data_IF_004775003433
#
_entry.id   IF_004775003433
#
_cell.length_a   1.000
_cell.length_b   1.000
_cell.length_c   1.000
_cell.angle_alpha   90.00
_cell.angle_beta   90.00
_cell.angle_gamma   90.00
#
_symmetry.space_group_name_H-M   'P 1'
#
loop_
_entity.id
_entity.type
_entity.pdbx_description
1 polymer ?
#
# COMPACT_ATOMS: atom_id res chain seq x y z
N UNK A 1 -21.40 -11.69 -18.95
CA UNK A 1 -20.76 -12.69 -20.12
C UNK A 1 -21.75 -13.93 -20.63
N UNK A 2 -21.07 -14.65 -21.36
CA UNK A 2 -22.33 -15.60 -22.12
C UNK A 2 -21.67 -17.00 -22.19
N UNK A 3 -22.09 -17.82 -21.22
CA UNK A 3 -21.85 -19.29 -21.19
C UNK A 3 -23.09 -19.78 -21.02
N UNK A 4 -22.87 -21.26 -22.04
CA UNK A 4 -23.58 -21.77 -22.86
C UNK A 4 -25.23 -21.24 -23.55
N UNK A 5 -24.66 -20.25 -23.62
CA UNK A 5 -25.76 -19.43 -24.65
C UNK A 5 -26.68 -18.17 -24.02
N UNK A 6 -26.29 -18.71 -22.74
CA UNK A 6 -27.18 -17.27 -21.57
C UNK A 6 -26.14 -16.50 -21.11
N UNK A 7 -26.87 -15.09 -21.35
CA UNK A 7 -25.97 -14.16 -20.43
C UNK A 7 -26.24 -14.71 -18.98
N UNK A 8 -25.24 -14.37 -18.25
CA UNK A 8 -24.78 -14.34 -16.88
C UNK A 8 -24.14 -13.37 -16.25
N UNK A 9 -24.25 -12.79 -15.30
CA UNK A 9 -23.42 -12.19 -14.27
C UNK A 9 -22.61 -13.21 -13.41
N UNK A 10 -21.17 -13.08 -13.81
CA UNK A 10 -20.57 -14.63 -13.22
C UNK A 10 -18.89 -13.43 -12.39
N UNK A 11 -19.11 -13.91 -11.38
CA UNK A 11 -17.92 -13.29 -10.41
C UNK A 11 -16.39 -13.24 -10.88
N UNK A 12 -15.75 -12.31 -10.68
CA UNK A 12 -14.16 -12.48 -11.54
C UNK A 12 -13.48 -13.44 -11.09
N UNK A 13 -13.84 -13.79 -9.98
CA UNK A 13 -12.81 -15.16 -9.56
C UNK A 13 -13.40 -16.20 -10.56
N UNK A 14 -14.84 -16.19 -11.31
CA UNK A 14 -15.20 -17.60 -12.27
C UNK A 14 -15.20 -17.65 -13.68
N UNK A 15 -14.38 -16.36 -14.02
CA UNK A 15 -14.25 -16.47 -15.37
C UNK A 15 -12.76 -17.07 -15.52
N UNK A 16 -13.39 -18.09 -16.88
CA UNK A 16 -12.62 -19.02 -17.07
C UNK A 16 -11.79 -18.38 -18.96
N UNK A 17 -10.61 -19.33 -19.32
CA UNK A 17 -10.35 -19.11 -20.75
C UNK A 17 -11.11 -19.54 -21.79
N UNK A 18 -11.25 -18.48 -22.59
CA UNK A 18 -12.07 -18.86 -23.50
C UNK A 18 -13.71 -18.12 -23.85
N UNK A 19 -14.04 -18.50 -22.48
CA UNK A 19 -15.50 -16.91 -22.03
C UNK A 19 -15.61 -16.27 -22.83
N UNK A 20 -16.79 -15.81 -23.50
CA UNK A 20 -16.95 -14.61 -24.35
C UNK A 20 -17.49 -13.60 -23.19
N UNK A 21 -16.66 -12.52 -22.73
CA UNK A 21 -17.19 -11.22 -22.30
C UNK A 21 -18.17 -10.71 -23.14
N UNK A 22 -19.52 -10.14 -22.87
CA UNK A 22 -20.11 -9.28 -23.62
C UNK A 22 -20.07 -7.64 -22.74
N UNK A 23 -19.56 -6.61 -23.31
CA UNK A 23 -19.03 -5.48 -23.21
C UNK A 23 -20.32 -4.35 -23.56
N UNK A 24 -20.14 -3.90 -22.44
CA UNK A 24 -21.28 -2.65 -22.54
C UNK A 24 -20.40 -1.41 -21.73
N UNK A 25 -21.24 -0.02 -22.38
CA UNK A 25 -21.03 0.80 -21.83
C UNK A 25 -21.12 1.46 -20.13
N UNK A 26 -19.98 1.28 -19.38
CA UNK A 26 -20.07 1.01 -17.82
C UNK A 26 -19.52 -0.09 -17.33
N UNK A 27 -19.43 -1.52 -18.36
CA UNK A 27 -18.83 -2.06 -17.77
C UNK A 27 -17.47 -2.47 -17.43
N UNK A 28 -16.47 -2.88 -16.69
CA UNK A 28 -15.31 -3.12 -16.39
C UNK A 28 -14.86 -4.30 -16.98
N UNK A 29 -13.97 -4.55 -17.48
CA UNK A 29 -13.36 -5.77 -18.05
C UNK A 29 -12.72 -6.48 -16.89
N UNK A 30 -12.91 -7.87 -16.62
CA UNK A 30 -12.37 -8.51 -15.67
C UNK A 30 -11.18 -9.19 -15.76
N UNK A 31 -10.77 -9.30 -17.07
CA UNK A 31 -9.95 -10.53 -17.87
C UNK A 31 -9.25 -10.12 -19.16
N UNK A 32 -7.81 -10.25 -19.55
CA UNK A 32 -7.20 -9.52 -20.56
C UNK A 32 -8.48 -10.52 -21.96
N UNK A 33 -8.55 -10.10 -22.78
CA UNK A 33 -9.80 -10.63 -23.52
C UNK A 33 -9.21 -10.38 -24.94
N UNK A 34 -9.87 -10.76 -26.42
CA UNK A 34 -9.42 -10.33 -27.36
C UNK A 34 -10.71 -10.28 -28.30
N UNK A 35 -11.20 -8.62 -28.51
CA UNK A 35 -12.16 -8.64 -29.80
C UNK A 35 -12.56 -9.56 -30.62
N UNK A 36 -13.93 -10.24 -30.49
CA UNK A 36 -14.61 -10.83 -31.36
C UNK A 36 -15.30 -9.92 -32.32
N UNK A 37 -15.95 -8.95 -32.08
CA UNK A 37 -16.68 -7.83 -32.74
C UNK A 37 -17.42 -6.93 -31.50
N UNK A 38 -17.86 -5.92 -32.82
CA UNK A 38 -18.14 -4.56 -31.23
C UNK A 38 -18.44 -3.58 -32.78
N UNK A 39 -19.28 -2.49 -32.63
CA UNK A 39 -19.66 -1.33 -32.79
C UNK A 39 -19.04 0.12 -32.20
N UNK A 40 -17.51 1.05 -32.43
CA UNK A 40 -17.72 1.90 -31.86
C UNK A 40 -16.79 1.91 -30.18
N UNK A 41 -16.13 0.84 -29.89
CA UNK A 41 -16.35 0.11 -28.81
C UNK A 41 -14.71 1.24 -28.18
N UNK A 42 -15.14 1.44 -27.41
CA UNK A 42 -13.68 2.73 -26.81
C UNK A 42 -14.15 2.19 -25.20
N UNK A 43 -12.69 2.62 -25.19
CA UNK A 43 -11.86 1.73 -23.48
C UNK A 43 -11.17 2.95 -22.89
N UNK A 44 -11.40 3.02 -21.38
CA UNK A 44 -10.85 3.77 -20.74
C UNK A 44 -9.67 2.96 -20.27
N UNK A 45 -8.40 3.24 -20.14
CA UNK A 45 -6.88 2.19 -20.05
C UNK A 45 -6.44 3.56 -18.90
N UNK A 46 -6.89 4.36 -18.56
CA UNK A 46 -6.42 5.32 -17.53
C UNK A 46 -5.89 4.75 -16.02
N UNK A 47 -7.37 4.16 -15.48
CA UNK A 47 -6.34 3.07 -14.54
C UNK A 47 -5.45 2.01 -14.57
N UNK A 48 -4.70 1.85 -15.92
CA UNK A 48 -3.72 1.05 -16.18
C UNK A 48 -2.66 2.24 -16.63
N UNK A 49 -2.90 2.66 -17.21
CA UNK A 49 -1.58 3.18 -18.00
C UNK A 49 -1.46 4.60 -17.53
N UNK A 50 -2.03 5.92 -17.02
CA UNK A 50 -2.59 6.71 -16.59
C UNK A 50 -2.49 7.42 -17.56
N UNK A 51 -2.91 7.27 -18.62
CA UNK A 51 -3.54 7.99 -20.11
C UNK A 51 -5.20 8.11 -20.12
N UNK A 52 -5.65 9.05 -19.91
CA UNK A 52 -7.07 10.05 -20.24
C UNK A 52 -7.51 9.83 -21.10
N UNK A 53 -7.07 9.26 -22.48
CA UNK A 53 -7.79 9.25 -23.59
C UNK A 53 -8.63 7.73 -24.20
N UNK A 54 -9.90 7.96 -24.22
CA UNK A 54 -10.25 6.68 -24.76
C UNK A 54 -9.76 6.33 -25.95
N UNK A 55 -9.31 4.28 -25.82
CA UNK A 55 -8.43 3.71 -26.92
C UNK A 55 -9.88 2.80 -28.02
N UNK A 56 -9.83 3.31 -29.11
CA UNK A 56 -10.92 2.92 -29.88
C UNK A 56 -10.43 1.52 -30.81
N UNK A 57 -11.02 0.41 -30.09
CA UNK A 57 -10.55 -0.47 -30.27
C UNK A 57 -11.52 -1.72 -31.49
N UNK A 58 -10.91 -2.30 -32.28
CA UNK A 58 -11.79 -3.33 -33.56
C UNK A 58 -11.68 -4.25 -32.77
N UNK A 59 -12.26 -5.31 -33.95
CA UNK A 59 -12.24 -6.75 -33.87
C UNK A 59 -10.72 -7.22 -34.06
N UNK A 60 -10.12 -8.28 -33.15
CA UNK A 60 -8.80 -8.69 -33.47
C UNK A 60 -7.81 -7.95 -32.18
N UNK A 61 -8.67 -7.00 -31.80
CA UNK A 61 -7.50 -6.19 -30.71
C UNK A 61 -7.94 -6.82 -29.27
N UNK A 62 -6.70 -6.59 -28.64
CA UNK A 62 -6.45 -7.10 -27.16
C UNK A 62 -7.31 -5.79 -26.37
N UNK A 63 -7.82 -6.43 -25.20
CA UNK A 63 -8.34 -5.55 -24.18
C UNK A 63 -7.83 -6.00 -22.78
N UNK A 64 -7.47 -4.74 -21.69
CA UNK A 64 -6.93 -5.33 -20.81
C UNK A 64 -7.32 -5.38 -19.78
N UNK A 65 -7.39 -6.08 -18.59
CA UNK A 65 -8.02 -6.56 -17.28
C UNK A 65 -7.97 -4.80 -16.60
N UNK A 66 -9.33 -4.71 -16.11
CA UNK A 66 -9.56 -3.38 -15.22
C UNK A 66 -9.59 -2.17 -16.20
N UNK A 67 -9.67 -2.10 -17.48
CA UNK A 67 -10.12 -1.54 -18.37
C UNK A 67 -12.11 -1.32 -17.88
N UNK A 68 -12.36 0.25 -18.46
CA UNK A 68 -13.62 0.40 -18.31
C UNK A 68 -14.03 0.72 -20.08
N UNK A 69 -15.60 0.18 -20.30
CA UNK A 69 -15.63 0.61 -21.69
C UNK A 69 -16.63 1.97 -21.23
N UNK A 70 -16.24 2.76 -22.41
CA UNK A 70 -16.75 4.57 -22.44
C UNK A 70 -17.47 4.74 -23.27
N UNK A 71 -17.72 3.82 -24.50
CA UNK A 71 -18.25 4.16 -25.64
C UNK A 71 -18.26 2.64 -26.47
N UNK A 72 -19.61 2.46 -26.77
CA UNK A 72 -19.73 1.81 -27.80
C UNK A 72 -20.53 -0.02 -27.05
N UNK A 73 -20.40 -1.09 -27.97
CA UNK A 73 -20.53 -2.46 -27.49
C UNK A 73 -19.97 -3.25 -28.02
N UNK A 74 -19.81 -4.39 -27.49
CA UNK A 74 -19.07 -5.54 -28.41
C UNK A 74 -18.98 -6.74 -27.71
N UNK A 75 -18.44 -7.56 -28.49
CA UNK A 75 -17.86 -9.00 -27.39
C UNK A 75 -16.62 -9.48 -27.61
N UNK A 76 -15.99 -9.88 -26.57
CA UNK A 76 -14.82 -10.18 -26.79
C UNK A 76 -14.47 -11.33 -25.98
N UNK A 77 -13.70 -12.41 -26.65
CA UNK A 77 -13.14 -13.81 -25.74
C UNK A 77 -11.92 -13.45 -24.73
N UNK A 78 -11.85 -14.05 -23.91
CA UNK A 78 -11.22 -14.18 -22.46
C UNK A 78 -9.75 -14.84 -23.39
N UNK A 79 -8.62 -13.97 -23.08
CA UNK A 79 -7.68 -14.73 -23.23
C UNK A 79 -6.26 -15.14 -22.24
N UNK A 80 -6.19 -14.28 -21.00
CA UNK A 80 -6.08 -14.88 -20.04
C UNK A 80 -6.70 -14.56 -18.53
N UNK A 81 -7.09 -15.19 -18.00
CA UNK A 81 -7.32 -14.98 -16.32
C UNK A 81 -6.81 -14.93 -15.14
N UNK A 82 -7.26 -14.48 -14.00
CA UNK A 82 -6.70 -14.53 -12.70
C UNK A 82 -5.01 -14.26 -12.68
N UNK A 83 -4.17 -15.04 -11.93
CA UNK A 83 -2.81 -14.29 -12.14
C UNK A 83 -2.09 -14.49 -12.62
N UNK A 84 -2.50 -14.71 -14.10
CA UNK A 84 -1.81 -13.99 -15.67
C UNK A 84 -2.50 -12.88 -15.72
N UNK A 85 -3.40 -12.36 -15.44
CA UNK A 85 -3.94 -11.08 -15.73
C UNK A 85 -3.41 -10.11 -15.82
N UNK A 86 -3.74 -8.58 -16.32
CA UNK A 86 -2.85 -7.40 -16.18
C UNK A 86 -3.36 -6.92 -14.78
N UNK A 87 -4.47 -6.59 -14.51
CA UNK A 87 -5.19 -6.15 -13.17
C UNK A 87 -4.52 -7.17 -12.25
N UNK A 88 -4.29 -8.72 -11.97
CA UNK A 88 -3.34 -9.12 -11.18
C UNK A 88 -1.79 -8.86 -10.86
N UNK A 89 -1.68 -8.36 -12.11
CA UNK A 89 0.05 -8.38 -12.01
C UNK A 89 0.51 -7.12 -11.29
N UNK A 90 -0.42 -6.03 -11.76
CA UNK A 90 -0.68 -4.53 -11.39
C UNK A 90 -0.85 -4.79 -9.63
N UNK A 91 -1.92 -5.52 -9.14
CA UNK A 91 -1.82 -5.58 -7.56
C UNK A 91 -0.57 -6.12 -7.10
N UNK A 92 0.15 -7.47 -7.70
CA UNK A 92 0.64 -7.65 -7.11
C UNK A 92 2.33 -6.82 -7.15
N UNK A 93 2.10 -6.20 -8.24
CA UNK A 93 3.51 -4.68 -8.40
C UNK A 93 3.20 -3.57 -7.24
N UNK A 94 2.14 -3.14 -7.42
CA UNK A 94 1.37 -2.48 -6.18
C UNK A 94 1.44 -2.76 -4.37
N UNK A 95 1.71 -4.24 -4.55
CA UNK A 95 1.97 -5.23 -3.24
C UNK A 95 3.57 -5.46 -2.74
N UNK A 96 4.51 -5.07 -3.97
CA UNK A 96 5.86 -5.43 -3.64
C UNK A 96 6.04 -3.81 -3.26
N UNK A 97 5.65 -2.86 -3.56
CA UNK A 97 5.85 -1.54 -3.10
C UNK A 97 5.36 -0.88 -1.94
N UNK A 98 4.41 -2.02 -1.46
CA UNK A 98 4.17 -1.70 0.43
C UNK A 98 5.28 -2.47 1.10
N UNK A 99 5.63 -3.38 0.84
CA UNK A 99 6.50 -4.01 1.18
C UNK A 99 8.42 -3.04 1.68
N UNK A 100 8.46 -2.32 0.71
CA UNK A 100 9.88 -1.54 1.12
C UNK A 100 9.05 -0.26 1.92
N UNK A 101 8.40 -0.02 2.21
CA UNK A 101 7.63 0.96 3.32
C UNK A 101 7.71 0.43 5.00
N UNK A 102 8.11 -1.03 4.95
CA UNK A 102 8.15 -2.45 5.79
C UNK A 102 10.12 -1.87 6.33
N UNK A 103 11.18 -1.63 5.18
CA UNK A 103 12.60 -2.52 5.70
C UNK A 103 12.79 -0.70 6.52
N UNK A 104 12.29 -0.02 5.45
CA UNK A 104 13.00 1.68 6.25
C UNK A 104 12.15 2.13 7.71
N UNK A 105 10.65 1.29 7.94
CA UNK A 105 10.02 1.43 9.35
C UNK A 105 11.16 0.44 10.64
N UNK A 106 11.31 -0.66 9.86
CA UNK A 106 12.20 -1.57 11.22
C UNK A 106 13.41 -1.34 10.98
N UNK A 107 14.28 -0.53 10.36
CA UNK A 107 15.68 -0.13 10.40
C UNK A 107 15.29 1.18 11.54
N UNK A 108 14.14 1.79 11.36
CA UNK A 108 14.02 3.15 12.69
C UNK A 108 14.11 2.53 13.68
N UNK A 109 12.75 1.75 13.59
CA UNK A 109 12.72 0.93 15.49
C UNK A 109 13.61 0.33 15.96
N UNK A 110 14.68 0.02 14.71
CA UNK A 110 16.10 -1.14 15.18
C UNK A 110 17.10 0.42 16.27
N UNK A 111 17.26 1.15 15.64
CA UNK A 111 17.62 2.64 16.16
C UNK A 111 16.88 3.10 17.16
N UNK A 112 15.97 3.15 17.04
CA UNK A 112 15.15 3.82 18.39
C UNK A 112 15.17 2.88 19.41
N UNK A 113 14.90 1.24 19.29
CA UNK A 113 15.13 0.55 20.55
C UNK A 113 17.13 0.30 20.94
N UNK A 114 17.69 0.99 20.20
CA UNK A 114 19.00 0.92 20.83
C UNK A 114 19.48 1.79 21.85
N UNK A 115 18.93 3.38 21.24
CA UNK A 115 18.32 4.71 22.33
C UNK A 115 17.65 4.28 23.31
N UNK A 116 16.78 4.13 22.95
CA UNK A 116 16.08 3.93 24.54
C UNK A 116 16.64 2.83 25.52
N UNK A 117 17.42 1.79 25.02
CA UNK A 117 18.28 0.89 25.67
C UNK A 117 19.38 1.26 26.51
N UNK A 118 20.46 2.40 25.58
CA UNK A 118 21.55 2.98 25.81
C UNK A 118 21.47 4.12 26.72
N UNK A 119 20.46 5.14 26.69
CA UNK A 119 20.16 6.22 27.47
C UNK A 119 19.92 6.07 28.81
N UNK A 120 19.49 4.89 29.34
CA UNK A 120 18.99 4.76 30.98
C UNK A 120 20.64 4.59 31.60
N UNK A 121 21.48 3.65 31.15
CA UNK A 121 23.00 3.44 31.66
C UNK A 121 23.77 4.52 31.88
N UNK A 122 23.84 5.23 30.51
CA UNK A 122 25.05 6.20 30.61
C UNK A 122 24.14 7.64 31.29
N UNK A 123 22.92 7.55 31.46
CA UNK A 123 22.22 8.34 31.93
C UNK A 123 22.47 7.95 33.69
N UNK A 124 22.52 7.42 34.33
CA UNK A 124 22.47 6.56 35.22
C UNK A 124 24.45 6.91 35.52
N UNK A 125 25.33 6.80 34.69
CA UNK A 125 26.97 6.08 34.78
C UNK A 125 26.98 7.92 35.13
N UNK A 126 26.33 8.66 34.12
CA UNK A 126 27.03 10.50 34.26
C UNK A 126 26.01 11.32 35.76
N UNK A 127 24.75 10.55 36.22
CA UNK A 127 24.17 10.75 37.40
C UNK A 127 25.53 9.98 38.81
N UNK A 128 25.85 9.32 38.91
CA UNK A 128 27.07 8.53 39.57
C UNK A 128 28.41 9.63 39.68
N UNK A 129 28.59 9.90 38.18
CA UNK A 129 30.04 10.35 38.11
C UNK A 129 29.70 11.86 38.62
N UNK A 130 28.37 12.91 38.57
CA UNK A 130 28.34 13.65 39.18
C UNK A 130 28.30 13.90 40.68
N UNK A 131 27.28 12.67 41.12
CA UNK A 131 27.72 12.59 42.63
C UNK A 131 28.96 12.61 43.40
N UNK A 132 29.80 11.24 42.62
CA UNK A 132 30.97 11.26 43.22
C UNK A 132 32.11 12.70 43.36
N UNK A 133 32.04 13.31 41.75
CA UNK A 133 32.77 15.09 42.00
C UNK A 133 32.13 15.72 43.07
N UNK A 134 31.00 15.76 43.45
CA UNK A 134 30.20 16.79 44.32
C UNK A 134 30.71 16.32 45.51
N UNK A 135 31.38 14.70 46.01
CA UNK A 135 31.57 14.73 47.60
C UNK A 135 31.26 13.74 47.54
N UNK A 136 30.17 12.78 46.69
CA UNK A 136 29.82 11.01 47.09
C UNK A 136 28.98 11.17 47.62
N UNK A 137 27.96 9.64 47.68
CA UNK A 137 26.44 9.67 48.05
C UNK A 137 26.47 9.98 49.61
N UNK A 138 27.70 10.00 50.31
CA UNK A 138 27.34 9.94 51.69
C UNK A 138 27.15 11.67 52.54
N UNK A 139 27.73 12.24 51.67
CA UNK A 139 27.54 14.16 52.22
C UNK A 139 25.73 14.03 51.79
N UNK A 140 25.50 13.67 50.75
CA UNK A 140 24.06 13.78 49.88
C UNK A 140 22.90 13.69 50.87
N UNK A 141 23.13 12.21 51.24
CA UNK A 141 22.32 11.22 52.12
C UNK A 141 22.41 12.14 53.59
N UNK A 142 23.45 12.60 54.34
CA UNK A 142 23.47 13.19 55.66
C UNK A 142 23.40 14.38 55.72
N UNK A 143 23.04 15.17 54.85
CA UNK A 143 22.59 16.50 54.70
C UNK A 143 21.87 17.15 54.35
N UNK A 144 20.83 16.31 53.81
CA UNK A 144 19.19 16.00 53.57
C UNK A 144 19.05 17.12 51.99
N UNK A 145 20.12 17.75 51.50
CA UNK A 145 19.61 18.38 50.51
C UNK A 145 19.04 17.99 49.23
N UNK A 146 18.76 16.71 49.30
CA UNK A 146 17.47 15.96 48.43
C UNK A 146 16.04 16.98 48.51
N UNK A 147 16.47 17.51 49.83
CA UNK A 147 14.73 18.17 49.93
C UNK A 147 14.78 19.63 49.54
N UNK A 148 16.28 20.15 49.51
CA UNK A 148 15.77 21.95 48.98
C UNK A 148 15.95 21.79 47.72
N UNK A 149 16.43 20.55 46.61
CA UNK A 149 16.22 20.87 45.56
C UNK A 149 14.91 20.99 44.89
N UNK A 150 13.51 20.38 45.54
CA UNK A 150 11.94 20.40 45.04
C UNK A 150 11.39 21.41 45.90
N UNK A 151 11.96 22.22 46.66
CA UNK A 151 11.46 23.47 46.50
C UNK A 151 12.01 24.30 45.80
N UNK A 152 11.42 24.67 44.48
CA UNK A 152 11.81 25.76 43.44
C UNK A 152 11.29 26.88 44.49
N UNK A 153 13.13 27.52 44.32
CA UNK A 153 13.01 29.25 44.48
C UNK A 153 12.09 30.19 44.01
N UNK A 154 10.85 30.47 44.15
CA UNK A 154 10.11 31.60 43.54
C UNK A 154 11.01 32.91 43.94
N UNK A 155 11.05 34.04 43.01
CA UNK A 155 11.75 35.45 43.42
C UNK A 155 10.91 36.13 43.74
N UNK A 156 11.15 36.98 44.94
CA UNK A 156 10.72 38.08 44.93
C UNK A 156 11.70 38.73 46.39
N UNK A 157 12.35 39.72 46.37
CA UNK A 157 11.89 40.85 45.37
C UNK A 157 12.81 41.97 46.11
#
# INVERSE_FOLDING_TARGET
MVRDGTAQDVDLQDVVRDDVLVLRVGDQVPADASIIDGEGLELDESLLTGESHPVSKGPGSEVLSGSSVVAGNGRARVVRVGADSFASKLTAEAKRFSMVNSEIRNSLNRILRWITWLLPPVMILVINGQMQASGGWEQAITTGSWRTASVGRSPAS
#
